data_IF_941901244567
#
_entry.id   IF_941901244567
#
_cell.length_a   1.000
_cell.length_b   1.000
_cell.length_c   1.000
_cell.angle_alpha   90.00
_cell.angle_beta   90.00
_cell.angle_gamma   90.00
#
_symmetry.space_group_name_H-M   'P 1'
#
loop_
_entity.id
_entity.type
_entity.pdbx_description
1 polymer ?
#
# COMPACT_ATOMS: atom_id res chain seq x y z
N UNK A 1 -2.24 6.75 -10.66
CA UNK A 1 -2.64 5.07 -11.43
C UNK A 1 -3.25 5.43 -12.64
N UNK A 2 -4.04 6.44 -12.65
CA UNK A 2 -5.17 6.66 -13.79
C UNK A 2 -4.28 7.70 -14.60
N UNK A 3 -2.87 8.44 -14.16
CA UNK A 3 -2.55 9.01 -15.12
C UNK A 3 -1.72 8.28 -16.17
N UNK A 4 -1.15 6.86 -15.52
CA UNK A 4 -0.40 5.91 -16.15
C UNK A 4 -0.87 5.09 -17.32
N UNK A 5 -2.76 5.08 -17.46
CA UNK A 5 -3.66 4.31 -18.11
C UNK A 5 -3.50 4.89 -19.87
N UNK A 6 -3.20 5.95 -20.47
CA UNK A 6 -2.41 6.21 -21.50
C UNK A 6 -0.90 5.31 -21.91
N UNK A 7 -0.25 4.94 -20.95
CA UNK A 7 0.78 4.16 -21.11
C UNK A 7 0.84 3.05 -21.83
N UNK A 8 -0.65 2.62 -21.47
CA UNK A 8 -0.92 0.91 -21.62
C UNK A 8 -2.20 0.87 -22.87
N UNK A 9 -1.97 1.80 -23.71
CA UNK A 9 -3.44 1.67 -24.47
C UNK A 9 -2.57 1.81 -26.09
N UNK A 10 -3.25 1.11 -26.77
CA UNK A 10 -2.33 0.94 -28.29
C UNK A 10 -2.59 1.92 -28.67
N UNK A 11 -2.01 2.98 -29.52
CA UNK A 11 -2.64 3.94 -30.66
C UNK A 11 -3.41 4.14 -31.52
N UNK A 12 -3.18 2.80 -32.57
CA UNK A 12 -3.38 2.13 -33.55
C UNK A 12 -5.38 1.33 -33.28
N UNK A 13 -5.90 1.46 -31.89
CA UNK A 13 -7.30 1.01 -31.59
C UNK A 13 -8.25 2.35 -32.18
N UNK A 14 -9.39 1.48 -33.15
CA UNK A 14 -10.28 2.64 -33.47
C UNK A 14 -11.19 2.81 -31.91
N UNK A 15 -10.91 2.88 -30.63
CA UNK A 15 -12.06 3.46 -29.48
C UNK A 15 -10.58 3.29 -28.22
N UNK A 16 -9.96 4.32 -28.26
CA UNK A 16 -8.92 4.48 -27.20
C UNK A 16 -9.57 4.89 -25.32
N UNK A 17 -10.81 5.50 -25.70
CA UNK A 17 -11.96 5.61 -24.87
C UNK A 17 -12.64 4.20 -23.88
N UNK A 18 -12.53 3.33 -24.62
CA UNK A 18 -13.24 2.17 -24.62
C UNK A 18 -12.37 1.33 -23.37
N UNK A 19 -10.94 1.41 -24.23
CA UNK A 19 -9.67 0.33 -23.44
C UNK A 19 -9.16 1.57 -22.50
N UNK A 20 -9.33 2.26 -22.10
CA UNK A 20 -8.89 2.90 -21.20
C UNK A 20 -10.09 2.69 -19.58
N UNK A 21 -11.39 2.33 -20.17
CA UNK A 21 -12.43 1.83 -18.99
C UNK A 21 -12.40 0.94 -18.77
N UNK A 22 -11.88 0.08 -19.34
CA UNK A 22 -11.62 -1.52 -19.45
C UNK A 22 -10.48 -1.56 -18.60
N UNK A 23 -9.19 -1.21 -18.89
CA UNK A 23 -8.37 -1.22 -17.94
C UNK A 23 -8.37 -0.56 -16.66
N UNK A 24 -9.01 0.54 -16.22
CA UNK A 24 -9.28 1.23 -15.37
C UNK A 24 -10.29 0.03 -14.34
N UNK A 25 -10.93 -0.20 -14.84
CA UNK A 25 -11.92 -1.52 -14.33
C UNK A 25 -11.27 -2.26 -13.58
N UNK A 26 -10.16 -3.21 -14.69
CA UNK A 26 -9.13 -4.00 -14.10
C UNK A 26 -8.57 -3.83 -12.85
N UNK A 27 -8.21 -2.77 -13.03
CA UNK A 27 -7.13 -2.54 -11.86
C UNK A 27 -7.81 -1.83 -10.51
N UNK A 28 -9.12 -2.09 -10.79
CA UNK A 28 -9.83 -1.67 -9.70
C UNK A 28 -9.94 -2.91 -8.72
N UNK A 29 -10.69 -3.72 -9.63
CA UNK A 29 -11.04 -4.88 -9.71
C UNK A 29 -10.14 -5.75 -8.87
N UNK A 30 -8.71 -6.05 -9.27
CA UNK A 30 -7.50 -6.58 -8.79
C UNK A 30 -7.13 -5.55 -7.43
N UNK A 31 -7.32 -4.00 -7.37
CA UNK A 31 -7.08 -3.43 -5.86
C UNK A 31 -8.40 -3.45 -4.87
N UNK A 32 -9.02 -3.90 -5.06
CA UNK A 32 -10.69 -4.51 -4.27
C UNK A 32 -10.44 -5.51 -3.60
N UNK A 33 -9.89 -6.68 -4.63
CA UNK A 33 -9.48 -7.87 -4.20
C UNK A 33 -8.68 -7.90 -2.70
N UNK A 34 -7.38 -7.30 -3.33
CA UNK A 34 -6.54 -7.00 -2.56
C UNK A 34 -6.53 -6.49 -1.33
N UNK A 35 -7.22 -5.27 -1.15
CA UNK A 35 -8.15 -4.60 -0.14
C UNK A 35 -9.10 -5.39 0.74
N UNK A 36 -9.54 -6.39 -0.21
CA UNK A 36 -10.63 -7.09 0.68
C UNK A 36 -9.88 -8.34 1.29
N UNK A 37 -8.81 -8.65 0.82
CA UNK A 37 -7.85 -9.99 1.41
C UNK A 37 -7.16 -9.40 2.96
N UNK A 38 -6.75 -7.83 2.68
CA UNK A 38 -6.25 -7.10 3.55
C UNK A 38 -7.02 -6.71 4.84
N UNK A 39 -8.81 -6.36 4.50
CA UNK A 39 -9.56 -6.19 5.61
C UNK A 39 -9.79 -7.66 6.42
N UNK A 40 -10.36 -8.99 5.63
CA UNK A 40 -10.46 -9.76 6.40
C UNK A 40 -9.40 -10.15 7.02
N UNK A 41 -7.97 -9.97 6.82
CA UNK A 41 -6.85 -10.54 7.37
C UNK A 41 -6.97 -9.02 8.66
N UNK A 42 -7.34 -8.22 8.82
CA UNK A 42 -7.13 -7.22 9.10
C UNK A 42 -8.01 -7.50 10.80
N UNK A 43 -9.57 -8.40 10.02
CA UNK A 43 -10.17 -8.35 11.19
C UNK A 43 -9.61 -9.49 12.15
N UNK A 44 -8.99 -10.37 12.11
CA UNK A 44 -7.76 -11.42 12.54
C UNK A 44 -6.32 -10.65 13.40
N UNK A 45 -6.44 -9.68 12.78
CA UNK A 45 -4.97 -9.19 13.48
C UNK A 45 -5.45 -8.24 14.44
N UNK A 46 -6.39 -7.37 13.93
CA UNK A 46 -7.03 -6.70 15.18
C UNK A 46 -7.67 -7.22 16.27
N UNK A 47 -8.45 -8.40 16.21
CA UNK A 47 -8.10 -9.19 17.49
C UNK A 47 -7.18 -9.62 18.31
N UNK A 48 -6.12 -10.32 17.47
CA UNK A 48 -4.89 -10.18 18.09
C UNK A 48 -4.44 -9.43 18.82
N UNK A 49 -4.00 -8.14 18.15
CA UNK A 49 -3.29 -6.95 18.50
C UNK A 49 -3.94 -6.26 19.50
N UNK A 50 -5.28 -6.02 19.49
CA UNK A 50 -5.75 -5.13 20.59
C UNK A 50 -5.70 -5.93 21.90
N UNK A 51 -6.10 -7.49 22.31
CA UNK A 51 -6.54 -7.64 23.04
C UNK A 51 -5.11 -8.59 23.76
N UNK A 52 -3.83 -7.86 22.98
CA UNK A 52 -2.28 -8.27 23.15
C UNK A 52 -1.09 -7.03 23.60
N UNK A 53 -1.36 -6.91 24.95
CA UNK A 53 -0.49 -5.70 25.31
C UNK A 53 1.17 -6.15 24.72
N UNK A 54 1.51 -7.20 24.55
CA UNK A 54 2.42 -7.32 23.88
C UNK A 54 3.08 -7.18 22.54
N UNK A 55 1.95 -7.27 22.05
CA UNK A 55 2.26 -7.05 20.42
C UNK A 55 2.00 -5.15 19.97
N UNK A 56 1.57 -4.41 20.63
CA UNK A 56 1.62 -3.49 20.89
C UNK A 56 2.84 -2.86 21.33
N UNK A 57 3.63 -3.00 22.41
CA UNK A 57 4.84 -2.81 22.71
C UNK A 57 5.88 -3.25 21.84
N UNK A 58 6.00 -4.30 20.90
CA UNK A 58 6.87 -4.71 19.87
C UNK A 58 6.48 -3.71 18.87
N UNK A 59 5.24 -3.62 18.65
CA UNK A 59 5.24 -2.69 17.53
C UNK A 59 5.96 -1.16 17.62
N UNK A 60 5.82 -0.50 19.25
CA UNK A 60 6.21 0.78 19.42
C UNK A 60 7.38 1.12 19.27
N UNK A 61 8.18 -0.27 20.19
CA UNK A 61 9.72 -0.38 19.29
C UNK A 61 10.28 -0.40 18.61
N UNK A 62 9.37 -1.23 17.63
CA UNK A 62 10.01 -1.02 16.30
C UNK A 62 10.09 0.10 15.40
N UNK A 63 8.97 1.55 15.75
CA UNK A 63 8.85 2.53 15.58
C UNK A 63 10.18 3.22 16.26
N UNK A 64 10.09 3.13 17.43
CA UNK A 64 11.24 4.06 18.07
C UNK A 64 12.43 3.36 17.35
N UNK A 65 13.00 1.94 16.81
CA UNK A 65 14.07 1.86 16.73
C UNK A 65 14.18 2.27 15.13
N UNK A 66 13.38 2.46 14.49
CA UNK A 66 13.28 3.43 13.33
C UNK A 66 13.11 4.59 13.08
N UNK A 67 13.05 5.17 13.76
CA UNK A 67 12.79 6.78 14.11
C UNK A 67 14.51 7.15 14.88
N UNK A 68 14.82 6.48 16.04
CA UNK A 68 16.22 6.24 16.44
C UNK A 68 17.22 5.90 15.20
N UNK A 69 17.26 5.15 14.32
CA UNK A 69 18.06 5.08 13.24
C UNK A 69 18.26 5.87 12.28
N UNK A 70 17.01 6.61 11.67
CA UNK A 70 16.77 7.88 10.99
C UNK A 70 17.42 9.10 11.86
N UNK A 71 17.01 9.00 13.01
CA UNK A 71 17.69 10.45 13.60
C UNK A 71 19.43 9.78 13.84
N UNK A 72 20.20 9.09 13.95
CA UNK A 72 21.44 8.38 14.16
C UNK A 72 22.12 9.24 12.52
N UNK A 73 21.18 8.81 11.61
CA UNK A 73 21.63 8.84 9.97
C UNK A 73 21.57 10.72 9.78
N UNK A 74 20.28 11.49 10.17
CA UNK A 74 20.15 12.52 10.08
C UNK A 74 21.48 13.21 11.06
N UNK A 75 22.19 13.19 12.35
CA UNK A 75 23.08 13.86 12.56
C UNK A 75 24.17 12.96 12.24
N UNK A 76 24.30 11.81 11.56
CA UNK A 76 25.86 11.61 10.91
C UNK A 76 25.93 12.13 9.06
N UNK A 77 24.49 13.05 8.75
CA UNK A 77 24.62 13.36 7.36
C UNK A 77 24.94 14.70 7.00
N UNK A 78 25.44 15.48 8.50
CA UNK A 78 26.58 16.78 8.39
C UNK A 78 28.02 16.35 8.81
N UNK A 79 28.65 15.99 7.64
CA UNK A 79 29.94 15.83 7.80
C UNK A 79 30.23 15.44 6.07
#
# INVERSE_FOLDING_TARGET
FLAFLPLFVSPSHSSPTTQMIILGFMFMAMTLVIFILYGISANGVRRYVVNSPRVILWLQRSFAATFASLGIKLAMTEQ
#
